data_IF_276486948953
#
_entry.id   IF_276486948953
#
_cell.length_a   1.000
_cell.length_b   1.000
_cell.length_c   1.000
_cell.angle_alpha   90.00
_cell.angle_beta   90.00
_cell.angle_gamma   90.00
#
_symmetry.space_group_name_H-M   'P 1'
#
loop_
_entity.id
_entity.type
_entity.pdbx_description
1 polymer ?
#
# COMPACT_ATOMS: atom_id res chain seq x y z
N UNK A 1 -5.60 -4.65 -57.86
CA UNK A 1 -6.44 -4.08 -56.79
C UNK A 1 -6.14 -4.52 -55.84
N UNK A 2 -5.71 -5.89 -55.09
CA UNK A 2 -5.53 -6.66 -53.83
C UNK A 2 -4.74 -5.79 -53.14
N UNK A 3 -3.44 -5.07 -53.62
CA UNK A 3 -2.30 -4.45 -53.32
C UNK A 3 -2.85 -2.81 -52.01
N UNK A 4 -3.72 -2.39 -52.79
CA UNK A 4 -4.37 -1.62 -51.32
C UNK A 4 -5.55 -1.67 -50.86
N UNK A 5 -5.78 -3.22 -50.67
CA UNK A 5 -6.67 -3.30 -49.91
C UNK A 5 -6.20 -3.62 -48.38
N UNK A 6 -5.26 -4.62 -48.12
CA UNK A 6 -4.35 -4.61 -46.93
C UNK A 6 -3.84 -3.07 -46.16
N UNK A 7 -3.55 -1.84 -46.61
CA UNK A 7 -3.31 -0.88 -45.78
C UNK A 7 -4.42 -0.60 -45.46
N UNK A 8 -5.48 -0.43 -46.50
CA UNK A 8 -6.97 0.28 -45.87
C UNK A 8 -7.31 -0.53 -45.21
N UNK A 9 -7.16 -1.72 -44.49
CA UNK A 9 -8.07 -2.84 -43.49
C UNK A 9 -6.63 -2.39 -41.95
N UNK A 10 -5.34 -2.19 -42.49
CA UNK A 10 -4.39 -1.85 -41.38
C UNK A 10 -5.03 -0.65 -40.90
N UNK A 11 -5.19 0.52 -41.48
CA UNK A 11 -5.74 1.92 -40.94
C UNK A 11 -7.51 1.77 -40.34
N UNK A 12 -8.15 0.70 -40.84
CA UNK A 12 -8.78 0.59 -39.90
C UNK A 12 -9.11 -0.01 -39.07
N UNK A 13 -7.82 -1.23 -38.56
CA UNK A 13 -7.50 -1.94 -37.23
C UNK A 13 -6.75 -0.93 -36.23
N UNK A 14 -5.67 0.03 -36.77
CA UNK A 14 -5.11 0.90 -36.10
C UNK A 14 -5.79 2.29 -35.39
N UNK A 15 -7.03 2.55 -36.11
CA UNK A 15 -8.18 3.45 -36.19
C UNK A 15 -8.96 2.93 -34.54
N UNK A 16 -9.00 1.27 -34.60
CA UNK A 16 -10.19 1.04 -34.07
C UNK A 16 -9.67 0.81 -32.28
N UNK A 17 -7.98 0.11 -33.03
CA UNK A 17 -7.80 0.17 -31.41
C UNK A 17 -6.98 1.54 -30.94
N UNK A 18 -6.80 2.60 -31.48
CA UNK A 18 -6.64 3.76 -30.67
C UNK A 18 -8.67 4.26 -30.34
N UNK A 19 -8.96 3.60 -30.43
CA UNK A 19 -10.51 4.45 -30.24
C UNK A 19 -11.15 3.64 -28.97
N UNK A 20 -10.50 2.06 -28.91
CA UNK A 20 -10.82 1.44 -28.18
C UNK A 20 -10.12 1.51 -26.36
N UNK A 21 -8.72 2.24 -26.63
CA UNK A 21 -7.48 2.74 -25.67
C UNK A 21 -8.03 3.80 -25.37
N UNK A 22 -8.60 5.24 -25.98
CA UNK A 22 -9.16 6.01 -25.70
C UNK A 22 -10.53 6.66 -25.01
N UNK A 23 -10.95 5.07 -25.52
CA UNK A 23 -12.99 4.75 -24.68
C UNK A 23 -12.46 4.21 -23.37
N UNK A 24 -11.00 3.12 -23.31
CA UNK A 24 -10.70 2.53 -22.07
C UNK A 24 -10.16 3.76 -21.13
N UNK A 25 -9.45 4.76 -21.54
CA UNK A 25 -9.09 5.54 -20.84
C UNK A 25 -10.10 6.99 -20.47
N UNK A 26 -10.63 6.85 -20.76
CA UNK A 26 -11.81 7.70 -20.81
C UNK A 26 -12.85 7.10 -19.57
N UNK A 27 -13.28 5.48 -19.80
CA UNK A 27 -13.78 5.01 -18.69
C UNK A 27 -13.10 4.96 -17.37
N UNK A 28 -11.90 4.30 -17.50
CA UNK A 28 -11.02 4.73 -16.57
C UNK A 28 -11.00 6.13 -15.19
N UNK A 29 -10.71 6.79 -16.33
CA UNK A 29 -10.79 8.63 -15.63
C UNK A 29 -12.64 8.66 -14.77
N UNK A 30 -13.46 8.51 -15.59
CA UNK A 30 -14.73 8.42 -14.89
C UNK A 30 -14.99 7.54 -13.75
N UNK A 31 -14.28 6.14 -13.95
CA UNK A 31 -14.38 5.07 -12.91
C UNK A 31 -13.43 5.69 -11.27
N UNK A 32 -12.52 6.23 -11.57
CA UNK A 32 -11.93 7.13 -10.72
C UNK A 32 -13.00 8.29 -9.70
N UNK A 33 -13.46 8.48 -10.42
CA UNK A 33 -14.37 9.94 -9.84
C UNK A 33 -16.05 9.70 -9.33
N UNK A 34 -15.88 7.96 -9.71
CA UNK A 34 -17.25 7.53 -9.20
C UNK A 34 -17.39 7.29 -7.49
N UNK A 35 -18.70 7.92 -7.39
CA UNK A 35 -19.01 7.43 -5.51
C UNK A 35 -19.08 6.16 -4.67
N UNK A 36 -18.39 5.78 -4.44
CA UNK A 36 -18.60 4.09 -3.53
C UNK A 36 -18.21 3.02 -4.82
N UNK A 37 -17.89 1.93 -4.32
CA UNK A 37 -16.67 1.32 -4.97
C UNK A 37 -18.02 0.32 -5.90
N UNK A 38 -19.64 0.00 -5.44
CA UNK A 38 -20.37 -0.25 -6.56
C UNK A 38 -20.49 0.82 -7.92
N UNK A 39 -20.12 1.91 -8.06
CA UNK A 39 -20.54 2.43 -9.39
C UNK A 39 -18.96 2.43 -9.70
N UNK A 40 -17.77 2.53 -8.71
CA UNK A 40 -16.50 2.42 -9.42
C UNK A 40 -16.56 0.95 -10.57
N UNK A 41 -17.42 -0.25 -9.55
CA UNK A 41 -16.61 -1.21 -10.43
C UNK A 41 -17.60 -1.79 -11.68
N UNK A 42 -18.56 -1.13 -11.78
CA UNK A 42 -19.40 -0.82 -13.02
C UNK A 42 -19.08 -0.12 -14.24
N UNK A 43 -18.23 1.25 -14.16
CA UNK A 43 -17.50 1.78 -14.90
C UNK A 43 -16.07 1.45 -15.34
N UNK A 44 -15.34 0.79 -14.34
CA UNK A 44 -13.94 0.23 -14.22
C UNK A 44 -14.68 -1.19 -15.42
N UNK A 45 -15.49 -1.72 -15.00
CA UNK A 45 -15.72 -3.46 -15.88
C UNK A 45 -15.96 -2.99 -17.08
N UNK A 46 -16.79 -1.96 -17.49
CA UNK A 46 -17.00 -1.21 -18.89
C UNK A 46 -15.46 -0.74 -19.43
N UNK A 47 -14.35 -0.57 -18.93
CA UNK A 47 -13.38 -0.02 -19.21
C UNK A 47 -12.66 -1.19 -19.34
N UNK A 48 -12.75 -1.91 -18.95
CA UNK A 48 -12.00 -3.92 -18.71
C UNK A 48 -12.53 -4.13 -20.08
N UNK A 49 -13.34 -4.10 -20.35
CA UNK A 49 -14.48 -4.85 -21.30
C UNK A 49 -13.87 -4.50 -22.97
N UNK A 50 -13.88 -3.24 -22.60
CA UNK A 50 -13.25 -2.09 -24.07
C UNK A 50 -12.02 -2.55 -24.36
N UNK A 51 -10.80 -2.41 -23.16
CA UNK A 51 -9.94 -3.22 -23.30
C UNK A 51 -9.16 -3.78 -22.38
N UNK A 52 -8.49 -5.21 -22.20
CA UNK A 52 -8.45 -5.55 -21.26
C UNK A 52 -6.71 -5.75 -20.96
N UNK A 53 -5.82 -5.03 -21.76
CA UNK A 53 -4.61 -4.84 -21.14
C UNK A 53 -3.75 -3.57 -20.75
N UNK A 54 -5.36 -2.71 -20.08
CA UNK A 54 -4.24 -1.86 -19.11
C UNK A 54 -4.57 -1.76 -18.00
N UNK A 55 -3.32 -2.33 -16.87
CA UNK A 55 -2.88 -3.16 -15.99
C UNK A 55 -3.47 -1.60 -15.35
N UNK A 56 -3.38 -0.13 -15.40
CA UNK A 56 -4.03 0.58 -14.14
C UNK A 56 -5.79 0.14 -13.64
N UNK A 57 -6.53 -0.38 -14.98
CA UNK A 57 -7.64 -0.61 -14.90
C UNK A 57 -8.39 -1.64 -13.61
N UNK A 58 -6.92 -3.02 -14.28
CA UNK A 58 -7.17 -3.51 -13.02
C UNK A 58 -6.77 -3.85 -11.75
N UNK A 59 -5.57 -2.84 -11.41
CA UNK A 59 -5.20 -2.36 -10.46
C UNK A 59 -6.62 -1.70 -9.75
N UNK A 60 -7.02 -0.64 -10.45
CA UNK A 60 -8.02 -0.11 -9.69
C UNK A 60 -9.62 -0.78 -9.67
N UNK A 61 -10.18 -1.85 -10.01
CA UNK A 61 -10.70 -2.66 -10.04
C UNK A 61 -10.36 -3.82 -8.91
N UNK A 62 -9.38 -3.97 -8.65
CA UNK A 62 -8.74 -4.60 -7.54
C UNK A 62 -8.87 -3.90 -6.17
N UNK A 63 -8.64 -2.38 -6.44
CA UNK A 63 -8.92 -1.43 -4.99
C UNK A 63 -10.24 -1.41 -4.88
N UNK A 64 -11.36 -1.05 -5.79
CA UNK A 64 -12.99 -1.25 -5.69
C UNK A 64 -13.29 -2.04 -4.86
N UNK A 65 -12.73 -3.70 -5.41
CA UNK A 65 -12.99 -4.74 -4.84
C UNK A 65 -13.15 -4.94 -3.44
N UNK A 66 -11.53 -4.31 -2.92
CA UNK A 66 -10.70 -4.68 -1.74
C UNK A 66 -11.88 -3.28 -0.88
N UNK A 67 -12.43 -2.62 -1.45
CA UNK A 67 -12.96 -1.11 -0.43
C UNK A 67 -14.22 -2.03 -0.26
N UNK A 68 -14.84 -2.24 -0.99
CA UNK A 68 -16.79 -2.35 -0.83
C UNK A 68 -16.23 -3.71 -0.02
N UNK A 69 -15.32 -5.22 -0.37
CA UNK A 69 -15.01 -5.88 0.70
C UNK A 69 -14.82 -5.47 2.30
N UNK A 70 -14.12 -4.14 2.32
CA UNK A 70 -14.14 -3.90 3.55
C UNK A 70 -15.61 -2.85 4.17
N UNK A 71 -16.56 -2.75 3.20
CA UNK A 71 -17.55 -2.56 3.87
C UNK A 71 -18.77 -3.33 3.80
N UNK A 72 -18.37 -4.73 3.21
CA UNK A 72 -19.06 -5.95 3.37
C UNK A 72 -18.56 -6.62 4.74
N UNK A 73 -17.94 -5.86 5.46
CA UNK A 73 -17.70 -6.97 6.57
C UNK A 73 -18.54 -7.76 7.53
N UNK A 74 -19.88 -7.19 7.86
CA UNK A 74 -21.28 -7.74 8.21
C UNK A 74 -21.82 -9.02 7.65
N UNK A 75 -21.16 -9.25 5.94
CA UNK A 75 -21.73 -9.77 4.98
C UNK A 75 -20.98 -11.02 4.29
N UNK A 76 -19.79 -12.24 5.40
CA UNK A 76 -19.04 -13.00 4.70
C UNK A 76 -19.47 -13.50 3.57
N UNK A 77 -20.57 -13.78 3.01
CA UNK A 77 -20.59 -14.62 1.65
C UNK A 77 -19.83 -13.12 0.20
N UNK A 78 -20.83 -12.31 0.84
CA UNK A 78 -20.14 -10.71 0.37
C UNK A 78 -19.01 -10.50 0.20
N UNK A 79 -18.27 -10.61 1.26
CA UNK A 79 -16.82 -9.85 1.91
C UNK A 79 -16.23 -10.89 1.23
N UNK A 80 -16.03 -12.25 1.10
CA UNK A 80 -15.30 -13.00 0.81
C UNK A 80 -15.28 -13.30 -0.63
N UNK A 81 -16.12 -12.72 -0.97
CA UNK A 81 -15.61 -13.18 -3.02
C UNK A 81 -15.32 -11.35 -3.42
N UNK A 82 -15.52 -10.46 -2.53
CA UNK A 82 -14.59 -9.37 -2.91
C UNK A 82 -13.34 -9.44 -2.88
N UNK A 83 -13.05 -10.00 -1.93
CA UNK A 83 -11.51 -10.03 -1.52
C UNK A 83 -10.72 -10.98 -2.19
N UNK A 84 -11.07 -11.95 -2.90
CA UNK A 84 -10.87 -13.29 -3.80
C UNK A 84 -11.10 -11.99 -5.05
N UNK A 85 -11.90 -11.21 -5.74
CA UNK A 85 -11.87 -10.96 -6.78
C UNK A 85 -11.07 -9.56 -6.78
N UNK A 86 -11.04 -8.73 -6.09
CA UNK A 86 -9.43 -7.94 -5.63
C UNK A 86 -8.04 -8.59 -5.71
N UNK A 87 -8.30 -9.85 -5.17
CA UNK A 87 -6.67 -10.28 -4.93
C UNK A 87 -6.68 -10.94 -7.03
N UNK A 88 -7.71 -11.38 -7.48
CA UNK A 88 -7.54 -11.45 -8.93
C UNK A 88 -7.21 -10.54 -10.15
N UNK A 89 -7.73 -9.36 -9.55
CA UNK A 89 -7.78 -8.32 -10.71
C UNK A 89 -6.15 -7.46 -10.24
N UNK A 90 -5.59 -8.20 -8.99
CA UNK A 90 -4.37 -7.16 -8.38
C UNK A 90 -3.14 -8.16 -9.49
N UNK A 91 -3.41 -9.32 -9.13
CA UNK A 91 -2.13 -10.83 -9.65
C UNK A 91 -2.74 -9.98 -11.11
N UNK A 92 -3.89 -9.84 -11.81
CA UNK A 92 -3.99 -9.25 -13.73
C UNK A 92 -2.90 -8.27 -13.78
N UNK A 93 -2.97 -7.00 -12.86
CA UNK A 93 -2.46 -5.82 -12.95
C UNK A 93 -1.04 -6.35 -12.81
N UNK A 94 -0.41 -6.76 -12.13
CA UNK A 94 0.99 -7.47 -12.01
C UNK A 94 1.39 -8.36 -13.06
N UNK A 95 0.36 -8.95 -13.99
CA UNK A 95 1.17 -9.92 -15.11
C UNK A 95 1.22 -8.97 -16.24
N UNK A 96 0.44 -7.55 -16.42
CA UNK A 96 0.34 -6.69 -17.38
C UNK A 96 1.46 -5.67 -16.72
N UNK A 97 1.82 -5.18 -15.34
CA UNK A 97 2.85 -4.21 -15.73
C UNK A 97 3.62 -4.77 -14.32
N UNK A 98 4.37 -5.99 -13.92
CA UNK A 98 5.31 -6.15 -12.64
C UNK A 98 6.22 -5.38 -12.24
N UNK A 99 6.32 -3.99 -12.55
CA UNK A 99 6.95 -2.81 -12.25
C UNK A 99 6.16 -1.91 -11.44
N UNK A 100 4.72 -2.19 -10.93
CA UNK A 100 4.05 -0.78 -10.42
C UNK A 100 3.93 -1.14 -9.07
N UNK A 101 4.54 -0.29 -7.86
CA UNK A 101 4.77 -0.56 -6.94
C UNK A 101 3.60 -0.29 -6.05
N UNK A 102 2.61 0.50 -6.70
CA UNK A 102 1.14 0.46 -5.88
C UNK A 102 0.45 -0.41 -5.98
N UNK A 103 0.69 -1.67 -7.35
CA UNK A 103 0.03 -3.01 -7.59
C UNK A 103 0.31 -3.73 -6.47
N UNK A 104 1.41 -3.91 -6.31
CA UNK A 104 2.12 -4.79 -4.66
C UNK A 104 1.98 -4.00 -3.50
N UNK A 105 1.92 -2.90 -3.44
CA UNK A 105 1.28 -2.34 -2.21
C UNK A 105 -0.11 -2.36 -1.77
N UNK A 106 -1.30 -2.51 -2.74
CA UNK A 106 -2.52 -2.51 -2.26
C UNK A 106 -2.81 -4.15 -2.38
N UNK A 107 -2.03 -5.05 -3.40
CA UNK A 107 -2.42 -6.13 -3.36
C UNK A 107 -1.79 -6.74 -2.24
N UNK A 108 -0.68 -6.52 -1.19
CA UNK A 108 -0.02 -6.97 -0.13
C UNK A 108 -1.46 -6.57 0.84
N UNK A 109 -1.70 -5.62 0.83
CA UNK A 109 -3.00 -5.12 1.60
C UNK A 109 -4.39 -6.27 1.69
N UNK A 110 -4.42 -6.13 0.35
CA UNK A 110 -5.42 -7.40 0.66
C UNK A 110 -5.39 -8.81 0.48
N UNK A 111 -3.75 -8.87 0.89
CA UNK A 111 -3.70 -10.80 0.88
C UNK A 111 -3.79 -10.73 2.82
N UNK A 112 -3.24 -9.46 3.19
CA UNK A 112 -3.24 -9.38 4.33
C UNK A 112 -4.11 -9.06 5.61
N UNK A 113 -5.56 -8.49 4.81
CA UNK A 113 -6.85 -8.94 5.09
C UNK A 113 -7.23 -10.03 5.06
N UNK A 114 -6.84 -10.64 3.88
CA UNK A 114 -7.52 -12.15 3.50
C UNK A 114 -6.92 -12.75 4.41
N UNK A 115 -5.32 -12.92 4.90
CA UNK A 115 -5.02 -13.31 6.07
C UNK A 115 -6.00 -13.22 7.30
N UNK A 116 -5.75 -12.38 7.90
CA UNK A 116 -6.75 -11.58 9.14
C UNK A 116 -8.37 -12.05 9.24
N UNK A 117 -9.24 -12.68 7.95
CA UNK A 117 -10.24 -13.24 7.55
C UNK A 117 -9.70 -14.58 7.74
N UNK A 118 -8.62 -15.58 7.53
CA UNK A 118 -8.72 -17.12 7.40
C UNK A 118 -8.85 -16.82 5.60
N UNK A 119 -8.79 -16.63 4.98
CA UNK A 119 -9.11 -16.29 3.65
C UNK A 119 -8.22 -17.20 3.30
N UNK A 120 -8.18 -17.95 2.39
CA UNK A 120 -6.85 -18.60 1.07
C UNK A 120 -6.33 -17.12 0.53
N UNK A 121 -4.61 -16.87 1.16
CA UNK A 121 -3.90 -15.84 0.08
C UNK A 121 -3.17 -16.29 -1.09
N UNK A 122 -3.32 -15.95 -2.06
CA UNK A 122 -2.62 -16.65 -3.19
C UNK A 122 -1.06 -16.39 -3.10
N UNK A 123 -0.47 -15.65 -2.21
CA UNK A 123 1.16 -15.29 -1.81
C UNK A 123 1.06 -14.69 -0.62
N UNK A 124 2.10 -14.73 0.35
CA UNK A 124 2.91 -14.33 1.37
C UNK A 124 2.66 -12.39 1.39
N UNK A 125 1.81 -12.15 2.22
CA UNK A 125 1.46 -10.51 1.84
C UNK A 125 2.80 -9.80 2.06
N UNK A 126 3.55 -10.24 3.22
CA UNK A 126 5.11 -9.26 3.54
C UNK A 126 6.12 -9.43 2.08
N UNK A 127 5.92 -10.28 1.34
CA UNK A 127 6.71 -10.32 0.10
C UNK A 127 5.97 -9.45 -0.48
N UNK A 128 5.49 -9.42 -1.05
CA UNK A 128 4.57 -7.84 -1.60
C UNK A 128 4.84 -6.67 -1.15
N UNK A 129 4.70 -6.96 -0.11
CA UNK A 129 4.72 -5.27 0.68
C UNK A 129 6.88 -5.35 0.36
N UNK A 130 7.51 -6.11 0.48
CA UNK A 130 9.23 -5.95 0.22
C UNK A 130 8.91 -5.46 -0.90
N UNK A 131 8.15 -6.20 -2.06
CA UNK A 131 8.49 -6.18 -3.61
C UNK A 131 7.76 -4.32 -3.71
N UNK A 132 7.34 -4.14 -3.11
CA UNK A 132 6.32 -2.76 -3.29
C UNK A 132 7.57 -1.53 -2.89
N UNK A 133 7.78 -1.97 -1.53
CA UNK A 133 8.87 -1.14 -0.90
C UNK A 133 10.20 -1.28 -1.59
N UNK A 134 10.68 -2.02 -2.73
CA UNK A 134 11.92 -1.95 -3.47
C UNK A 134 11.37 -1.45 -4.88
N UNK A 135 10.26 -1.35 -5.27
CA UNK A 135 9.80 -1.03 -6.81
C UNK A 135 9.70 0.76 -6.47
N UNK A 136 9.54 1.06 -5.59
CA UNK A 136 8.68 2.51 -5.16
C UNK A 136 9.98 3.81 -5.44
N UNK A 137 11.02 3.04 -5.84
CA UNK A 137 12.06 4.21 -6.47
C UNK A 137 12.38 5.47 -5.46
N UNK A 138 11.63 6.54 -5.44
CA UNK A 138 11.89 7.49 -4.39
C UNK A 138 10.90 7.68 -3.59
N UNK A 139 9.83 6.87 -4.45
CA UNK A 139 8.35 7.22 -3.65
C UNK A 139 8.37 7.03 -2.09
N UNK A 140 8.89 8.09 -1.37
CA UNK A 140 8.83 7.87 0.80
C UNK A 140 7.63 7.82 0.82
N UNK A 141 6.29 7.92 0.48
CA UNK A 141 4.99 7.32 1.14
C UNK A 141 4.88 6.01 0.99
N UNK A 142 5.55 5.07 -0.13
CA UNK A 142 4.88 3.55 0.01
C UNK A 142 5.91 2.80 0.60
N UNK A 143 7.28 3.54 1.29
CA UNK A 143 8.19 2.66 2.03
C UNK A 143 7.98 3.10 3.19
N UNK A 144 7.86 4.21 3.99
CA UNK A 144 6.94 4.63 4.61
C UNK A 144 6.01 3.52 5.22
N UNK A 145 4.54 4.03 4.64
CA UNK A 145 3.39 2.97 4.67
C UNK A 145 3.94 1.34 5.29
N UNK A 146 4.89 0.46 4.36
CA UNK A 146 5.15 -0.48 4.25
C UNK A 146 5.88 -0.71 5.62
N UNK A 147 6.70 0.09 5.97
CA UNK A 147 7.80 0.37 6.93
C UNK A 147 6.76 0.52 8.00
N UNK A 148 5.61 0.96 8.36
CA UNK A 148 4.66 1.16 9.53
C UNK A 148 3.82 0.01 9.88
N UNK A 149 3.08 -0.50 8.38
CA UNK A 149 2.53 -1.92 8.77
C UNK A 149 3.63 -3.05 9.24
N UNK A 150 4.71 -2.96 8.72
CA UNK A 150 5.51 -4.04 9.21
C UNK A 150 6.01 -4.23 10.96
N UNK A 151 5.46 -2.36 10.88
CA UNK A 151 6.18 -2.40 12.64
C UNK A 151 4.68 -2.53 13.36
N UNK A 152 3.59 -2.50 12.85
CA UNK A 152 2.15 -3.44 13.12
C UNK A 152 2.50 -4.72 13.55
N UNK A 153 3.19 -5.73 12.87
CA UNK A 153 3.77 -6.89 12.58
C UNK A 153 4.88 -7.19 13.50
N UNK A 154 5.23 -6.38 14.11
CA UNK A 154 6.63 -6.44 14.51
C UNK A 154 7.18 -7.52 15.46
N UNK A 155 6.45 -8.59 16.56
CA UNK A 155 7.19 -9.43 16.81
C UNK A 155 6.65 -10.84 16.55
N UNK A 156 5.83 -11.01 15.04
CA UNK A 156 5.33 -11.61 14.20
C UNK A 156 6.72 -12.19 12.82
N UNK A 157 7.48 -10.69 12.85
CA UNK A 157 8.50 -11.00 11.89
C UNK A 157 9.68 -11.84 12.59
N UNK A 158 10.11 -12.29 11.43
CA UNK A 158 11.55 -12.67 11.03
C UNK A 158 12.75 -11.37 11.23
N UNK A 159 14.27 -12.24 11.30
CA UNK A 159 15.11 -11.00 11.56
C UNK A 159 15.46 -10.57 11.05
N UNK A 160 15.26 -10.92 9.55
CA UNK A 160 15.82 -10.08 7.97
C UNK A 160 14.82 -8.89 8.24
N UNK A 161 12.92 -9.24 8.33
CA UNK A 161 11.99 -8.60 8.00
C UNK A 161 11.64 -7.26 8.96
N UNK A 162 12.09 -7.49 10.25
CA UNK A 162 12.57 -6.78 11.21
C UNK A 162 13.78 -5.80 10.34
N UNK A 163 15.07 -6.05 10.20
CA UNK A 163 16.33 -5.22 9.62
C UNK A 163 15.73 -4.10 8.52
N UNK A 164 14.46 -4.90 7.30
CA UNK A 164 13.80 -4.22 6.73
C UNK A 164 13.23 -3.04 6.18
N UNK A 165 12.13 -3.34 7.70
CA UNK A 165 10.99 -2.46 8.33
C UNK A 165 11.85 -1.36 8.93
N UNK A 166 13.10 -1.65 9.80
CA UNK A 166 13.58 -0.42 10.48
C UNK A 166 14.51 0.50 9.57
N UNK A 167 14.86 0.05 8.60
CA UNK A 167 15.66 0.58 7.46
C UNK A 167 14.37 1.33 6.74
N UNK A 168 13.64 0.83 6.52
CA UNK A 168 12.46 2.55 6.15
C UNK A 168 11.93 2.91 6.85
N UNK A 169 11.80 2.65 7.62
CA UNK A 169 11.62 3.75 8.67
C UNK A 169 12.30 4.73 9.17
N UNK A 170 13.36 4.39 9.30
CA UNK A 170 14.70 4.98 9.65
C UNK A 170 15.17 6.02 8.30
N UNK A 171 14.91 5.81 6.74
CA UNK A 171 15.11 6.32 6.30
C UNK A 171 13.71 7.68 5.85
N UNK A 172 12.58 7.54 6.17
CA UNK A 172 11.22 8.05 6.19
C UNK A 172 11.45 8.99 7.52
N UNK A 173 11.95 8.85 8.28
CA UNK A 173 12.51 9.84 9.17
C UNK A 173 13.33 10.51 9.34
N UNK A 174 14.23 10.19 8.59
CA UNK A 174 15.97 10.81 8.09
C UNK A 174 15.58 12.32 7.63
N UNK A 175 14.14 12.43 6.72
CA UNK A 175 13.46 13.74 6.68
C UNK A 175 13.12 14.92 8.18
N UNK A 176 13.48 14.51 9.15
CA UNK A 176 12.59 14.97 10.14
C UNK A 176 10.88 14.97 10.29
N UNK A 177 10.31 14.27 9.89
CA UNK A 177 8.85 14.60 9.68
C UNK A 177 8.07 14.30 11.18
N UNK A 178 7.66 14.91 11.66
CA UNK A 178 7.38 14.46 13.00
C UNK A 178 5.73 14.02 13.40
N UNK A 179 5.02 14.03 12.09
CA UNK A 179 3.98 13.10 11.96
C UNK A 179 3.86 11.79 11.34
N UNK A 180 5.09 11.50 10.37
CA UNK A 180 5.77 9.68 10.50
C UNK A 180 6.27 9.29 11.53
N UNK A 181 6.98 10.23 12.54
CA UNK A 181 6.97 9.82 13.95
C UNK A 181 5.88 9.08 14.70
N UNK A 182 5.18 10.08 14.89
CA UNK A 182 3.84 9.65 15.87
C UNK A 182 3.54 8.65 15.11
N UNK A 183 2.83 8.61 13.89
CA UNK A 183 2.24 7.37 13.12
C UNK A 183 2.72 6.29 13.45
N UNK A 184 4.01 5.78 13.55
CA UNK A 184 4.92 4.62 13.64
C UNK A 184 4.80 4.50 15.39
N UNK A 185 4.98 5.59 16.70
CA UNK A 185 4.64 5.29 17.99
C UNK A 185 3.06 4.74 18.09
N UNK A 186 2.13 5.34 17.56
CA UNK A 186 0.72 5.11 17.69
C UNK A 186 0.90 3.71 16.63
N UNK A 187 1.66 3.01 15.93
CA UNK A 187 1.56 2.21 15.50
C UNK A 187 2.22 0.81 16.65
N UNK A 188 3.53 1.35 17.26
CA UNK A 188 4.10 0.52 18.25
C UNK A 188 3.19 0.30 19.30
N UNK A 189 2.59 1.55 20.04
CA UNK A 189 2.12 1.60 21.22
C UNK A 189 0.57 0.38 20.99
N UNK A 190 0.16 0.51 20.08
CA UNK A 190 -0.65 -0.94 19.87
C UNK A 190 -0.27 -1.91 19.65
N UNK A 191 0.78 -2.43 19.10
CA UNK A 191 1.29 -3.88 19.35
C UNK A 191 2.41 -4.06 20.67
N UNK A 192 1.86 -3.31 21.36
CA UNK A 192 2.29 -3.53 23.14
C UNK A 192 3.75 -3.18 23.40
N UNK A 193 4.43 -2.46 22.45
CA UNK A 193 5.07 -1.04 22.67
C UNK A 193 6.61 -2.11 22.80
N UNK A 194 6.68 -3.05 22.12
CA UNK A 194 8.15 -3.29 22.32
C UNK A 194 9.39 -2.49 22.01
N UNK A 195 10.05 -2.53 23.11
CA UNK A 195 12.01 -1.95 23.04
C UNK A 195 12.38 -1.68 21.79
N UNK A 196 12.57 -2.73 20.86
CA UNK A 196 13.75 -3.00 20.41
C UNK A 196 13.22 -2.36 18.99
N UNK A 197 11.54 -2.39 18.52
CA UNK A 197 11.65 -1.48 17.46
C UNK A 197 11.79 -0.18 17.51
N UNK A 198 11.83 0.78 18.71
CA UNK A 198 11.98 2.21 18.56
C UNK A 198 13.79 2.43 19.10
N UNK A 199 14.37 1.60 19.72
CA UNK A 199 15.88 1.84 19.95
C UNK A 199 16.56 1.49 18.20
N UNK A 200 15.82 0.64 17.28
CA UNK A 200 16.27 0.57 16.06
C UNK A 200 15.72 2.19 15.29
N UNK A 201 14.35 2.26 15.06
CA UNK A 201 13.93 3.61 14.45
C UNK A 201 13.92 4.79 14.88
N UNK A 202 13.95 4.98 16.33
CA UNK A 202 14.18 6.61 16.93
C UNK A 202 15.62 7.26 16.55
N UNK A 203 15.20 8.39 15.94
CA UNK A 203 16.45 9.06 15.33
C UNK A 203 16.84 9.93 16.30
N UNK A 204 18.33 9.78 16.50
CA UNK A 204 19.39 10.37 17.44
C UNK A 204 18.93 12.35 17.17
N UNK A 205 18.07 12.79 17.49
CA UNK A 205 18.03 14.16 16.89
C UNK A 205 17.44 14.65 18.09
N UNK A 206 17.58 15.80 19.08
CA UNK A 206 16.77 16.54 19.90
C UNK A 206 15.22 16.67 19.48
N UNK A 207 14.55 16.88 18.12
CA UNK A 207 13.33 17.18 17.90
C UNK A 207 12.73 15.82 18.40
N UNK A 208 12.80 14.81 17.91
CA UNK A 208 12.26 13.46 17.79
C UNK A 208 12.67 12.60 18.81
N UNK A 209 13.52 13.03 20.20
CA UNK A 209 13.41 12.17 20.93
C UNK A 209 12.65 13.49 21.95
N UNK A 210 12.63 14.66 22.04
CA UNK A 210 11.41 15.30 22.56
C UNK A 210 9.92 14.79 22.29
N UNK A 211 9.94 14.42 20.74
CA UNK A 211 8.09 13.46 20.45
C UNK A 211 7.83 12.49 21.02
N UNK A 212 9.47 11.82 20.94
CA UNK A 212 8.80 10.49 21.41
C UNK A 212 8.51 10.62 23.32
N UNK A 213 9.33 11.92 23.72
CA UNK A 213 9.12 11.46 25.16
C UNK A 213 7.42 12.33 25.56
N UNK A 214 7.24 13.21 24.67
CA UNK A 214 5.98 13.88 24.87
C UNK A 214 5.22 12.67 24.51
N UNK A 215 4.69 12.09 23.68
CA UNK A 215 4.35 10.75 23.73
C UNK A 215 4.06 9.61 24.44
N UNK A 216 4.98 9.54 25.15
CA UNK A 216 5.02 8.93 26.20
C UNK A 216 4.25 9.10 27.57
N UNK A 217 4.81 10.67 27.67
CA UNK A 217 4.15 11.57 28.82
C UNK A 217 2.36 11.48 28.60
N UNK A 218 2.29 11.84 27.08
CA UNK A 218 0.91 12.25 27.37
C UNK A 218 -0.35 11.05 27.43
N UNK A 219 0.51 9.35 27.25
CA UNK A 219 -0.39 8.44 27.36
C UNK A 219 0.33 7.90 28.82
N UNK A 220 1.15 8.21 29.67
CA UNK A 220 1.25 7.46 31.02
C UNK A 220 2.23 6.27 30.35
N UNK A 221 3.06 6.09 29.30
CA UNK A 221 4.00 5.12 29.05
C UNK A 221 5.33 5.37 29.59
N UNK A 222 5.92 4.52 30.07
CA UNK A 222 6.88 4.15 30.60
C UNK A 222 8.22 5.48 31.48
N UNK A 223 7.53 5.73 32.77
CA UNK A 223 8.26 7.01 32.85
C UNK A 223 9.77 7.31 32.72
N UNK A 224 10.61 6.20 32.30
CA UNK A 224 12.10 5.77 32.50
C UNK A 224 12.49 6.10 31.00
N UNK A 225 11.62 5.50 30.60
CA UNK A 225 12.15 5.65 28.76
C UNK A 225 11.94 7.10 28.46
N UNK A 226 10.83 7.81 29.01
CA UNK A 226 10.44 9.57 28.93
C UNK A 226 11.76 10.55 29.21
N UNK A 227 12.33 10.11 30.45
CA UNK A 227 13.13 10.42 31.27
C UNK A 227 14.59 10.37 30.78
N UNK A 228 14.59 9.18 30.19
CA UNK A 228 16.28 8.96 28.72
C UNK A 228 16.15 9.49 27.67
N UNK A 229 14.81 9.17 27.07
CA UNK A 229 14.48 10.68 25.93
C UNK A 229 15.08 12.17 26.15
N UNK A 230 14.10 12.62 27.39
CA UNK A 230 14.58 14.15 27.14
C UNK A 230 15.84 14.45 27.98
N UNK A 231 16.73 13.61 28.91
CA UNK A 231 17.80 13.64 28.87
C UNK A 231 18.99 13.41 27.45
N UNK A 232 18.77 12.80 26.95
CA UNK A 232 19.45 12.84 25.63
C UNK A 232 18.90 13.69 24.38
N UNK A 233 17.69 14.22 24.35
CA UNK A 233 17.62 15.05 23.68
C UNK A 233 18.23 16.74 24.06
N UNK A 234 18.77 16.78 25.80
CA UNK A 234 18.92 17.83 26.32
C UNK A 234 20.86 17.75 25.81
N UNK A 235 21.30 16.86 25.45
CA UNK A 235 22.54 16.90 25.44
C UNK A 235 23.19 17.05 24.42
N UNK A 236 22.21 16.62 23.23
CA UNK A 236 22.64 17.30 22.10
C UNK A 236 22.22 18.24 21.23
N UNK A 237 21.45 19.33 22.46
CA UNK A 237 21.25 20.53 21.98
C UNK A 237 22.77 21.59 22.96
N UNK A 238 23.41 20.77 23.36
CA UNK A 238 24.79 21.14 24.21
C UNK A 238 26.21 21.72 23.47
#
# INVERSE_FOLDING_TARGET
>A
MKTKILPLAGLILLAALQAAVATNAHLAWKGQAAAGPEARLRVLGRADAVWPWNAAVAADLGRAWFEGGAEALADPAKRDTWFRRSAEAFLRSLRLDPGAPAAHFHFAQTLLYMGYLGLPAPADPLDEYERAARLAGHNGQIRYEVGRIMAGLWPSLTPDRRDLAAGLLKKALAAGDPDRLLGILETWSLQGGDPELIERVLPEEAGSLRTYARFLGERGLSREARLSALARAEALDL
#
